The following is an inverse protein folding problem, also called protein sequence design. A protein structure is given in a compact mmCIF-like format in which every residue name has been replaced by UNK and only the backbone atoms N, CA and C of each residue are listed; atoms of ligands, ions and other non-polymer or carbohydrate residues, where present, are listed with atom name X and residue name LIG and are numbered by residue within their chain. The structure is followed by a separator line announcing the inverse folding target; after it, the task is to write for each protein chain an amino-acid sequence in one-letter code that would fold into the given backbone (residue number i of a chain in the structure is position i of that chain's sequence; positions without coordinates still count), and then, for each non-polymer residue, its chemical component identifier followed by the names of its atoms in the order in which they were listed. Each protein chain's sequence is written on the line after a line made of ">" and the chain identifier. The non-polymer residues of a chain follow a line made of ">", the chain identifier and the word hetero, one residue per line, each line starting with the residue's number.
data_IF_600537812265
#
_entry.id   IF_600537812265
#
_cell.length_a   1.000
_cell.length_b   1.000
_cell.length_c   1.000
_cell.angle_alpha   90.00
_cell.angle_beta   90.00
_cell.angle_gamma   90.00
#
_symmetry.space_group_name_H-M   'P 1'
#
loop_
_entity.id
_entity.type
_entity.pdbx_description
1 polymer ?
#
# COMPACT_ATOMS: atom_id res chain seq x y z
N UNK A 1 -4.76 -26.80 -4.32
CA UNK A 1 -3.33 -26.59 -5.47
C UNK A 1 -3.36 -24.57 -5.16
N UNK A 2 -2.08 -24.33 -5.15
CA UNK A 2 -1.56 -22.97 -4.84
C UNK A 2 -1.83 -22.48 -6.05
N UNK A 3 -2.25 -21.74 -6.18
CA UNK A 3 -2.91 -21.01 -7.64
C UNK A 3 -1.67 -19.72 -7.88
N UNK A 4 -0.79 -20.54 -8.83
CA UNK A 4 0.09 -19.32 -9.15
C UNK A 4 -0.43 -18.00 -9.98
N UNK A 5 -0.49 -16.74 -9.56
CA UNK A 5 -1.47 -15.27 -9.66
C UNK A 5 -0.79 -15.04 -10.64
N UNK A 6 0.62 -15.71 -11.71
CA UNK A 6 0.83 -15.01 -12.65
C UNK A 6 2.00 -15.90 -13.27
N UNK A 7 1.28 -15.92 -14.62
CA UNK A 7 2.00 -16.71 -16.04
C UNK A 7 3.53 -16.24 -15.68
N UNK A 8 3.98 -17.75 -15.80
CA UNK A 8 5.68 -18.23 -16.31
C UNK A 8 6.36 -17.28 -17.77
N UNK A 9 4.66 -17.37 -18.40
CA UNK A 9 5.47 -16.76 -19.81
C UNK A 9 5.12 -15.17 -19.93
N UNK A 10 5.99 -14.33 -20.32
CA UNK A 10 5.68 -13.20 -20.43
C UNK A 10 4.94 -13.19 -22.01
N UNK A 11 4.04 -11.71 -21.86
CA UNK A 11 3.53 -11.32 -22.93
C UNK A 11 4.11 -10.47 -23.50
N UNK A 12 4.97 -9.51 -23.38
CA UNK A 12 5.36 -8.56 -23.25
C UNK A 12 6.85 -8.44 -24.40
N UNK A 13 6.58 -7.80 -25.53
CA UNK A 13 6.93 -7.86 -27.11
C UNK A 13 8.58 -7.27 -26.65
N UNK A 14 9.55 -8.21 -26.13
CA UNK A 14 11.02 -7.73 -25.24
C UNK A 14 11.21 -6.99 -26.76
N UNK A 15 11.62 -7.46 -27.99
CA UNK A 15 12.21 -6.95 -29.31
C UNK A 15 11.76 -5.54 -29.64
N UNK A 16 11.03 -5.15 -29.33
CA UNK A 16 9.89 -3.44 -29.19
C UNK A 16 10.54 -3.08 -28.33
N UNK A 17 10.65 -3.44 -26.99
CA UNK A 17 10.95 -2.67 -26.10
C UNK A 17 12.69 -2.39 -26.03
N UNK A 18 13.54 -3.20 -26.34
CA UNK A 18 14.85 -3.29 -26.68
C UNK A 18 15.05 -2.07 -27.59
N UNK A 19 14.27 -2.10 -28.61
CA UNK A 19 14.72 -1.34 -29.90
C UNK A 19 13.75 0.21 -29.52
N UNK A 20 13.52 0.35 -28.77
CA UNK A 20 12.66 1.49 -28.18
C UNK A 20 13.21 2.50 -27.96
N UNK A 21 13.86 3.66 -28.93
CA UNK A 21 14.73 4.99 -28.11
C UNK A 21 13.91 5.40 -26.99
N UNK A 22 14.74 6.21 -26.26
CA UNK A 22 14.29 6.80 -25.14
C UNK A 22 13.54 8.05 -25.13
N UNK A 23 13.97 8.49 -26.18
CA UNK A 23 12.62 9.91 -26.58
C UNK A 23 11.52 9.79 -27.40
N UNK A 24 11.64 8.28 -27.36
CA UNK A 24 9.84 7.99 -27.71
C UNK A 24 9.45 7.24 -26.88
N UNK A 25 9.37 7.43 -25.08
CA UNK A 25 8.97 6.93 -24.25
C UNK A 25 7.98 7.91 -24.02
N UNK A 26 6.74 7.62 -23.46
CA UNK A 26 5.66 8.41 -23.23
C UNK A 26 6.04 8.11 -21.88
N UNK A 27 5.80 9.74 -21.04
CA UNK A 27 6.25 10.03 -20.00
C UNK A 27 5.00 10.86 -18.93
N UNK A 28 4.29 10.83 -19.90
CA UNK A 28 2.55 11.63 -19.62
C UNK A 28 1.96 11.17 -18.65
N UNK A 29 1.85 9.94 -18.18
CA UNK A 29 1.09 9.20 -17.23
C UNK A 29 1.81 8.83 -15.63
N UNK A 30 3.31 9.26 -15.96
CA UNK A 30 4.60 9.33 -14.93
C UNK A 30 5.21 10.36 -14.59
N UNK A 31 4.58 11.23 -14.25
CA UNK A 31 5.32 12.73 -13.91
C UNK A 31 6.57 12.07 -12.81
N UNK A 32 7.67 13.27 -12.91
CA UNK A 32 8.89 13.02 -12.50
C UNK A 32 8.35 13.68 -10.81
N UNK A 33 9.29 12.31 -10.04
CA UNK A 33 9.51 13.06 -8.40
C UNK A 33 10.10 13.95 -7.88
N UNK A 34 9.38 14.95 -7.16
CA UNK A 34 9.96 16.26 -7.24
C UNK A 34 10.67 15.68 -5.46
N UNK A 35 11.67 16.49 -5.02
CA UNK A 35 12.78 16.70 -4.26
C UNK A 35 11.67 16.37 -3.11
N UNK A 36 10.57 17.60 -2.76
CA UNK A 36 9.75 17.70 -1.87
C UNK A 36 8.81 16.39 -1.55
N UNK A 37 8.06 15.93 -2.93
CA UNK A 37 8.12 14.49 -2.30
C UNK A 37 8.40 13.41 -2.01
N UNK A 38 9.97 13.58 -2.32
CA UNK A 38 10.82 12.22 -1.74
C UNK A 38 10.84 12.59 -0.86
N UNK A 39 11.19 13.69 -0.25
CA UNK A 39 11.23 13.41 1.42
C UNK A 39 10.31 13.01 2.21
N UNK A 40 8.53 12.95 1.82
CA UNK A 40 7.67 12.59 2.62
C UNK A 40 7.79 11.03 2.45
N UNK A 41 8.40 10.30 1.31
CA UNK A 41 8.30 8.91 1.44
C UNK A 41 8.99 8.16 2.85
N UNK A 42 8.30 7.10 2.71
CA UNK A 42 8.55 6.46 3.62
C UNK A 42 9.45 5.08 3.05
N UNK A 43 10.29 5.03 3.57
CA UNK A 43 11.24 3.76 3.09
C UNK A 43 10.57 2.49 3.66
N UNK A 44 10.64 1.84 3.11
CA UNK A 44 10.07 0.45 3.48
C UNK A 44 11.14 -0.69 3.60
N UNK A 45 11.93 -0.82 4.46
CA UNK A 45 13.31 -1.62 4.89
C UNK A 45 12.85 -2.94 4.51
N UNK A 46 13.54 -4.31 3.65
CA UNK A 46 13.84 -5.24 3.63
C UNK A 46 12.06 -6.50 2.81
N UNK A 47 11.19 -4.92 2.43
CA UNK A 47 10.17 -5.63 1.99
C UNK A 47 9.17 -6.83 2.28
N UNK A 48 9.68 -6.92 3.62
CA UNK A 48 8.94 -8.48 4.53
C UNK A 48 7.60 -8.42 4.20
N UNK A 49 6.70 -9.89 3.53
CA UNK A 49 5.05 -9.26 3.24
C UNK A 49 4.84 -9.31 4.79
N UNK A 50 4.38 -7.80 4.93
CA UNK A 50 3.37 -7.36 6.21
C UNK A 50 2.24 -8.90 6.55
N UNK A 51 2.14 -9.43 7.79
CA UNK A 51 1.25 -10.48 7.66
C UNK A 51 -0.29 -10.04 7.50
N UNK A 52 -1.07 -10.40 6.94
CA UNK A 52 -2.52 -10.38 6.37
C UNK A 52 -2.91 -9.84 7.53
N UNK A 53 -3.72 -8.82 7.53
CA UNK A 53 -4.94 -8.15 8.52
C UNK A 53 -6.06 -9.25 8.60
N UNK A 54 -6.37 -9.42 9.10
CA UNK A 54 -7.28 -11.03 9.87
C UNK A 54 -8.81 -9.76 9.61
N UNK A 55 -9.99 -10.14 8.53
CA UNK A 55 -10.63 -9.67 8.90
C UNK A 55 -11.74 -10.23 10.03
N UNK A 56 -12.77 -8.72 10.54
CA UNK A 56 -13.53 -9.05 11.40
C UNK A 56 -14.43 -8.27 11.70
N UNK A 57 -15.46 -8.61 11.98
CA UNK A 57 -16.67 -8.10 12.30
C UNK A 57 -17.07 -8.04 13.40
N UNK A 58 -16.52 -6.17 14.09
CA UNK A 58 -16.61 -5.70 15.11
C UNK A 58 -17.66 -4.64 15.48
N UNK A 59 -18.10 -4.81 16.62
CA UNK A 59 -18.81 -3.92 16.97
C UNK A 59 -18.21 -2.96 17.68
N UNK A 60 -18.66 -1.06 17.28
CA UNK A 60 -17.84 -0.07 18.06
C UNK A 60 -19.14 0.82 18.37
N UNK A 61 -19.27 1.47 19.28
CA UNK A 61 -20.13 2.28 19.91
C UNK A 61 -20.09 3.53 18.33
N UNK A 62 -21.33 3.49 18.37
CA UNK A 62 -22.04 4.82 16.82
C UNK A 62 -21.16 5.88 16.96
N UNK A 63 -20.85 6.78 18.00
CA UNK A 63 -20.05 8.24 18.10
C UNK A 63 -18.72 7.86 17.87
N UNK A 64 -18.20 6.65 18.26
CA UNK A 64 -16.33 6.39 18.08
C UNK A 64 -16.47 6.12 16.79
N UNK A 65 -17.62 4.99 16.05
CA UNK A 65 -17.05 5.05 14.81
C UNK A 65 -17.45 6.65 13.82
N UNK A 66 -18.59 7.15 14.57
CA UNK A 66 -18.81 8.97 13.58
C UNK A 66 -17.46 9.63 13.42
N UNK A 67 -16.36 9.62 14.55
CA UNK A 67 -16.08 10.53 15.35
C UNK A 67 -14.60 9.97 14.16
N UNK A 68 -14.29 8.51 14.12
CA UNK A 68 -13.31 8.11 13.13
C UNK A 68 -13.21 8.58 11.78
N UNK A 69 -14.36 8.25 11.09
CA UNK A 69 -14.93 8.43 9.65
C UNK A 69 -14.76 10.23 9.49
N UNK A 70 -15.01 10.79 10.59
CA UNK A 70 -15.36 12.12 10.06
C UNK A 70 -13.45 12.61 9.92
N UNK A 71 -12.59 12.17 10.59
CA UNK A 71 -10.98 12.37 10.11
C UNK A 71 -10.95 11.72 8.51
N UNK A 72 -11.70 11.99 7.81
CA UNK A 72 -11.36 11.27 6.10
C UNK A 72 -10.99 9.69 6.07
N UNK A 73 -10.42 9.74 4.69
CA UNK A 73 -10.00 8.44 4.13
C UNK A 73 -9.12 7.98 5.06
N UNK A 74 -8.67 6.60 5.22
CA UNK A 74 -8.05 5.67 6.18
C UNK A 74 -8.38 5.90 7.72
N UNK A 75 -9.78 5.64 7.80
CA UNK A 75 -10.56 5.78 9.58
C UNK A 75 -9.74 4.38 10.43
N UNK A 76 -9.99 3.45 9.09
CA UNK A 76 -10.05 1.71 9.65
C UNK A 76 -8.43 1.42 10.08
N UNK A 77 -7.36 2.32 9.11
CA UNK A 77 -5.98 2.35 9.38
C UNK A 77 -6.03 3.18 10.68
N UNK A 78 -6.81 3.78 11.14
CA UNK A 78 -6.48 4.87 12.29
C UNK A 78 -6.69 4.03 13.84
N UNK A 79 -7.68 3.53 13.26
CA UNK A 79 -8.86 2.24 14.00
C UNK A 79 -7.29 1.34 14.08
N UNK A 80 -6.82 -0.01 13.88
CA UNK A 80 -6.66 -0.38 14.02
C UNK A 80 -4.69 -0.03 14.63
N UNK A 81 -4.53 1.10 14.06
CA UNK A 81 -3.09 1.33 14.87
C UNK A 81 -3.08 2.07 16.47
N UNK A 82 -4.51 2.52 16.88
CA UNK A 82 -5.01 2.66 18.05
C UNK A 82 -4.85 1.22 19.04
N UNK A 83 -5.38 0.35 18.36
CA UNK A 83 -5.57 -0.98 18.71
C UNK A 83 -4.10 -1.76 18.96
N UNK A 84 -3.45 -1.43 17.80
CA UNK A 84 -1.95 -1.69 18.08
C UNK A 84 -1.20 -0.60 19.20
N UNK A 85 -1.02 -0.04 19.29
CA UNK A 85 -0.71 1.09 20.50
C UNK A 85 -1.00 0.37 21.57
N UNK A 86 -2.12 0.39 21.78
CA UNK A 86 -2.81 -0.42 23.21
C UNK A 86 -2.30 -1.74 23.67
N UNK A 87 -2.19 -2.67 22.66
CA UNK A 87 -1.82 -3.88 22.55
C UNK A 87 0.09 -3.59 23.16
N UNK A 88 0.61 -2.74 22.36
CA UNK A 88 2.47 -2.93 22.90
C UNK A 88 1.92 -1.93 24.07
N UNK A 89 1.47 -1.32 24.92
CA UNK A 89 1.66 -0.59 26.09
C UNK A 89 1.37 -1.89 27.18
N UNK A 90 0.05 -2.89 26.92
CA UNK A 90 0.18 -4.20 27.74
C UNK A 90 0.27 -5.43 27.35
N UNK A 91 1.43 -5.37 27.01
CA UNK A 91 2.52 -6.32 26.31
C UNK A 91 3.91 -6.07 27.39
N UNK A 92 3.60 -7.36 28.42
CA UNK A 92 5.10 -7.48 29.36
C UNK A 92 6.47 -8.16 27.97
#
# INVERSE_FOLDING_TARGET
>A
MKKRISSPKSRTNWARVDALADRAIDLSDAPEISPEMFARAVVRRGLKPMPAKAQLTLRVDRDVLAWFKGRGRGYQTRINTLLRAYMQAHRA
#
